data_IF_926375295280
#
_entry.id   IF_926375295280
#
_cell.length_a   1.000
_cell.length_b   1.000
_cell.length_c   1.000
_cell.angle_alpha   90.00
_cell.angle_beta   90.00
_cell.angle_gamma   90.00
#
_symmetry.space_group_name_H-M   'P 1'
#
loop_
_entity.id
_entity.type
_entity.pdbx_description
1 polymer ?
#
# COMPACT_ATOMS: atom_id res chain seq x y z
N UNK A 1 2.20 57.31 -15.14
CA UNK A 1 1.92 55.81 -15.61
C UNK A 1 1.41 54.95 -14.72
N UNK A 2 0.67 54.51 -14.43
CA UNK A 2 -0.01 53.14 -13.32
C UNK A 2 0.47 52.26 -14.06
N UNK A 3 1.39 51.61 -13.37
CA UNK A 3 1.86 50.13 -13.78
C UNK A 3 1.13 49.15 -13.55
N UNK A 4 -0.54 48.89 -14.08
CA UNK A 4 -1.27 47.95 -14.26
C UNK A 4 0.48 46.16 -14.07
N UNK A 5 0.30 46.09 -12.45
CA UNK A 5 0.56 44.90 -12.63
C UNK A 5 -0.58 43.58 -12.11
N UNK A 6 -0.96 42.75 -13.32
CA UNK A 6 -1.73 41.47 -12.74
C UNK A 6 -0.39 40.70 -12.18
N UNK A 7 -1.10 40.50 -10.90
CA UNK A 7 -0.67 39.31 -10.01
C UNK A 7 -1.13 38.32 -11.21
N UNK A 8 -0.13 36.99 -11.69
CA UNK A 8 -0.67 36.05 -11.84
C UNK A 8 -1.06 35.56 -10.68
N UNK A 9 -2.46 35.37 -10.91
CA UNK A 9 -3.24 34.90 -9.74
C UNK A 9 -2.63 33.23 -10.10
N UNK A 10 -2.05 32.97 -9.07
CA UNK A 10 -1.05 31.76 -8.48
C UNK A 10 -2.17 30.09 -9.02
N UNK A 11 -2.38 29.79 -10.56
CA UNK A 11 -2.92 29.07 -10.19
C UNK A 11 -1.66 27.49 -9.78
N UNK A 12 -2.21 27.54 -8.51
CA UNK A 12 -1.53 26.34 -7.94
C UNK A 12 -3.31 25.28 -8.15
N UNK A 13 -3.17 24.91 -9.40
CA UNK A 13 -3.97 23.29 -9.16
C UNK A 13 -3.27 22.86 -8.63
N UNK A 14 -3.13 22.81 -7.59
CA UNK A 14 -2.97 21.47 -6.61
C UNK A 14 -3.30 20.48 -6.90
N UNK A 15 -2.73 19.26 -7.91
CA UNK A 15 -2.88 18.28 -8.21
C UNK A 15 -3.20 17.19 -6.83
N UNK A 16 -4.45 17.65 -6.86
CA UNK A 16 -4.90 16.90 -5.08
C UNK A 16 -4.07 15.59 -5.47
N UNK A 17 -3.37 15.22 -5.00
CA UNK A 17 -3.37 13.44 -4.86
C UNK A 17 -4.76 12.84 -4.12
N UNK A 18 -4.81 11.81 -5.00
CA UNK A 18 -6.58 11.46 -4.95
C UNK A 18 -6.13 10.36 -4.16
N UNK A 19 -5.97 10.44 -2.85
CA UNK A 19 -6.13 9.47 -1.59
C UNK A 19 -7.70 9.47 -1.43
N UNK A 20 -7.59 7.94 -1.42
CA UNK A 20 -8.92 7.63 -1.02
C UNK A 20 -9.84 8.58 0.42
N UNK A 21 -11.01 8.56 0.12
CA UNK A 21 -11.71 8.96 1.22
C UNK A 21 -11.84 8.38 2.54
N UNK A 22 -11.46 6.48 2.51
CA UNK A 22 -11.73 6.00 3.84
C UNK A 22 -9.88 6.02 4.34
N UNK A 23 -9.02 6.45 3.71
CA UNK A 23 -7.57 6.70 3.96
C UNK A 23 -7.49 6.65 6.32
N UNK A 24 -8.48 7.09 6.36
CA UNK A 24 -8.28 7.06 7.76
C UNK A 24 -8.74 5.39 8.54
N UNK A 25 -9.32 5.21 7.89
CA UNK A 25 -9.88 3.98 8.01
C UNK A 25 -8.76 2.83 7.86
N UNK A 26 -8.00 2.75 6.65
CA UNK A 26 -6.75 2.15 6.67
C UNK A 26 -5.88 2.63 7.31
N UNK A 27 -6.06 3.71 8.57
CA UNK A 27 -4.26 4.11 9.38
C UNK A 27 -5.75 3.68 10.81
N UNK A 28 -6.97 2.88 10.87
CA UNK A 28 -6.98 2.63 11.96
C UNK A 28 -6.60 1.30 11.76
N UNK A 29 -6.90 0.58 10.55
CA UNK A 29 -6.30 -0.86 10.54
C UNK A 29 -4.97 -0.97 11.12
N UNK A 30 -3.75 -0.16 10.71
CA UNK A 30 -2.60 -0.33 10.92
C UNK A 30 -2.31 0.01 12.43
N UNK A 31 -3.25 0.92 13.15
CA UNK A 31 -2.79 0.80 14.44
C UNK A 31 -3.88 -0.09 15.29
N UNK A 32 -4.62 -1.07 14.82
CA UNK A 32 -4.96 -2.22 15.12
C UNK A 32 -4.19 -3.43 15.07
N UNK A 33 -3.33 -3.15 13.59
CA UNK A 33 -2.22 -4.26 13.18
C UNK A 33 -1.03 -4.56 14.25
N UNK A 34 -0.50 -3.05 14.86
CA UNK A 34 0.17 -2.69 15.65
C UNK A 34 0.06 -3.25 17.19
N UNK A 35 -1.39 -2.95 17.66
CA UNK A 35 -1.75 -3.22 18.62
C UNK A 35 -2.11 -5.16 18.85
N UNK A 36 -1.83 -5.45 17.80
CA UNK A 36 -2.60 -6.90 17.44
C UNK A 36 -3.81 -7.61 17.77
N UNK A 37 -4.78 -6.30 17.66
CA UNK A 37 -6.15 -6.76 17.28
C UNK A 37 -6.50 -6.69 15.98
N UNK A 38 -5.79 -8.14 15.06
CA UNK A 38 -6.28 -8.61 13.45
C UNK A 38 -7.61 -8.75 13.50
N UNK A 39 -8.11 -9.12 14.35
CA UNK A 39 -9.94 -9.33 14.24
C UNK A 39 -10.64 -7.97 14.13
N UNK A 40 -10.04 -6.96 14.82
CA UNK A 40 -10.44 -5.59 14.25
C UNK A 40 -10.29 -5.06 13.09
N UNK A 41 -8.48 -5.37 12.37
CA UNK A 41 -8.50 -5.00 11.61
C UNK A 41 -9.05 -5.55 10.08
N UNK A 42 -9.57 -7.29 10.51
CA UNK A 42 -10.34 -7.64 9.54
C UNK A 42 -11.63 -6.96 9.48
N UNK A 43 -11.98 -6.79 10.52
CA UNK A 43 -13.80 -6.04 10.35
C UNK A 43 -13.91 -4.92 9.69
N UNK A 44 -12.85 -4.01 9.66
CA UNK A 44 -12.83 -2.79 8.77
C UNK A 44 -12.37 -2.87 7.89
N UNK A 45 -11.67 -3.79 6.86
CA UNK A 45 -11.30 -4.07 6.06
C UNK A 45 -12.60 -5.38 4.89
N UNK A 46 -13.17 -6.08 6.37
CA UNK A 46 -14.19 -6.42 5.26
C UNK A 46 -15.74 -5.64 5.32
N UNK A 47 -15.56 -4.32 5.91
CA UNK A 47 -16.28 -3.11 5.68
C UNK A 47 -16.11 -2.58 4.16
N UNK A 48 -14.87 -1.83 4.18
CA UNK A 48 -14.20 -1.24 3.02
C UNK A 48 -14.62 -2.38 1.83
N UNK A 49 -14.39 -3.39 2.04
CA UNK A 49 -14.14 -4.27 0.62
C UNK A 49 -15.30 -4.25 -0.21
N UNK A 50 -16.61 -3.99 0.89
CA UNK A 50 -17.59 -4.29 0.29
C UNK A 50 -18.37 -2.82 -0.22
N UNK A 51 -17.77 -1.34 0.20
CA UNK A 51 -18.17 -0.26 -0.20
C UNK A 51 -17.15 0.39 -1.60
N UNK A 52 -15.98 -0.71 -1.46
CA UNK A 52 -14.62 -0.73 -2.88
C UNK A 52 -14.50 -1.40 -3.28
N UNK A 53 -15.52 -2.24 -3.65
CA UNK A 53 -15.21 -3.74 -4.29
C UNK A 53 -13.66 -3.79 -5.15
N UNK A 54 -13.39 -2.78 -6.12
CA UNK A 54 -12.29 -2.80 -7.21
C UNK A 54 -11.16 -2.29 -6.38
N UNK A 55 -10.79 -1.58 -5.73
CA UNK A 55 -10.16 -1.58 -4.85
C UNK A 55 -8.94 -1.95 -4.11
N UNK A 56 -7.46 -1.86 -4.97
CA UNK A 56 -6.32 -3.06 -4.46
C UNK A 56 -5.69 -2.88 -3.01
N UNK A 57 -6.08 -1.01 -2.80
CA UNK A 57 -5.57 -0.87 -0.74
C UNK A 57 -5.91 -1.81 -0.04
N UNK A 58 -7.51 -1.95 0.06
CA UNK A 58 -8.12 -2.78 0.97
C UNK A 58 -7.48 -4.20 1.18
N UNK A 59 -7.15 -4.95 -0.14
CA UNK A 59 -6.40 -6.72 -0.45
C UNK A 59 -4.83 -6.26 0.26
N UNK A 60 -4.01 -5.17 -0.14
CA UNK A 60 -2.72 -4.72 0.52
C UNK A 60 -2.64 -4.87 2.03
N UNK A 61 -3.71 -4.04 2.66
CA UNK A 61 -3.73 -3.88 3.65
C UNK A 61 -3.96 -4.84 4.63
N UNK A 62 -5.05 -6.19 4.20
CA UNK A 62 -4.93 -7.47 4.58
C UNK A 62 -3.91 -8.50 4.60
N UNK A 63 -2.94 -8.48 3.44
CA UNK A 63 -1.72 -9.10 3.47
C UNK A 63 -0.82 -8.70 4.45
N UNK A 64 -0.64 -7.42 5.11
CA UNK A 64 0.02 -6.32 5.53
C UNK A 64 -0.55 -7.06 7.36
N UNK A 65 -1.81 -7.07 7.10
CA UNK A 65 -2.56 -7.97 8.58
C UNK A 65 -2.62 -8.97 8.61
N UNK A 66 -2.33 -10.11 7.82
CA UNK A 66 -2.40 -11.63 7.57
C UNK A 66 -0.40 -11.82 7.67
N UNK A 67 0.62 -10.86 7.64
CA UNK A 67 1.57 -11.22 7.38
C UNK A 67 2.21 -10.95 8.76
N UNK A 68 1.48 -9.98 9.36
CA UNK A 68 1.45 -9.49 10.84
C UNK A 68 1.23 -10.67 11.94
N UNK A 69 -0.03 -10.89 11.46
CA UNK A 69 -0.95 -11.82 12.84
C UNK A 69 0.00 -13.38 12.74
N UNK A 70 0.71 -14.09 11.44
CA UNK A 70 1.26 -15.01 10.89
C UNK A 70 2.72 -14.74 11.78
N UNK A 71 3.15 -13.78 11.47
CA UNK A 71 4.54 -13.41 12.33
C UNK A 71 4.44 -13.47 14.15
N UNK A 72 3.01 -13.24 14.40
CA UNK A 72 3.06 -13.05 15.90
C UNK A 72 2.63 -14.24 16.21
N UNK A 73 1.84 -15.31 15.37
CA UNK A 73 1.74 -16.41 16.06
C UNK A 73 2.80 -17.57 15.52
N UNK A 74 4.39 -17.20 14.72
CA UNK A 74 5.36 -18.09 14.76
C UNK A 74 4.85 -19.11 13.79
N UNK A 75 3.70 -18.59 12.62
CA UNK A 75 3.25 -19.65 11.88
C UNK A 75 4.06 -19.59 10.38
N UNK A 76 4.68 -20.29 10.08
CA UNK A 76 5.31 -19.95 8.99
C UNK A 76 5.05 -21.15 7.97
N UNK A 77 4.41 -21.79 8.32
CA UNK A 77 3.12 -22.44 7.13
C UNK A 77 2.06 -21.79 6.59
N UNK A 78 1.64 -20.61 6.98
CA UNK A 78 0.95 -19.73 6.15
C UNK A 78 1.87 -18.74 5.23
N UNK A 79 3.18 -19.08 5.57
CA UNK A 79 3.72 -17.91 4.20
C UNK A 79 3.76 -18.32 3.08
N UNK A 80 3.61 -19.25 2.33
CA UNK A 80 3.36 -19.91 1.22
C UNK A 80 1.83 -19.97 0.40
N UNK A 81 1.31 -19.60 1.29
CA UNK A 81 -0.41 -19.23 0.99
C UNK A 81 0.12 -17.79 0.58
N UNK A 82 0.44 -17.20 1.54
CA UNK A 82 0.62 -15.74 1.70
C UNK A 82 1.17 -15.04 0.49
N UNK A 83 2.24 -15.58 0.20
CA UNK A 83 2.97 -15.79 -1.02
C UNK A 83 2.19 -15.38 -2.18
N UNK A 84 1.22 -16.70 -2.32
CA UNK A 84 0.59 -16.55 -3.72
C UNK A 84 -0.31 -15.47 -4.13
N UNK A 85 -0.83 -15.40 -2.72
CA UNK A 85 -2.33 -14.18 -2.74
C UNK A 85 -1.29 -13.07 -2.77
N UNK A 86 -0.04 -12.79 -2.49
CA UNK A 86 0.54 -11.35 -2.95
C UNK A 86 0.76 -11.41 -4.23
N UNK A 87 1.21 -12.34 -5.15
CA UNK A 87 1.25 -12.49 -6.40
C UNK A 87 0.04 -12.33 -6.99
N UNK A 88 -1.23 -12.70 -6.57
CA UNK A 88 -2.31 -12.31 -7.21
C UNK A 88 -3.48 -10.90 -7.24
N UNK A 89 -2.60 -10.39 -5.77
CA UNK A 89 -2.96 -9.06 -5.82
C UNK A 89 -1.73 -8.29 -6.33
N UNK A 90 -0.85 -8.34 -6.40
CA UNK A 90 -0.03 -7.74 -7.65
C UNK A 90 -0.44 -7.46 -9.16
N UNK A 91 -0.79 -8.44 -9.90
CA UNK A 91 -1.57 -8.47 -10.95
C UNK A 91 -2.66 -7.70 -10.65
N UNK A 92 -3.64 -7.61 -9.63
CA UNK A 92 -4.57 -6.32 -9.55
C UNK A 92 -4.33 -4.63 -9.26
N UNK A 93 -2.79 -4.77 -8.83
CA UNK A 93 -2.13 -3.59 -8.52
C UNK A 93 -1.77 -2.78 -9.49
N UNK A 94 -1.43 -3.55 -10.40
CA UNK A 94 -0.55 -3.42 -11.76
C UNK A 94 -1.59 -2.98 -12.67
N UNK A 95 -2.76 -3.83 -13.13
CA UNK A 95 -4.16 -3.65 -13.78
C UNK A 95 -4.68 -2.07 -13.07
N UNK A 96 -4.69 -1.79 -11.80
CA UNK A 96 -5.00 -0.72 -11.49
C UNK A 96 -4.63 0.75 -11.59
N UNK A 97 -2.55 0.76 -11.37
CA UNK A 97 -1.95 0.99 -12.02
C UNK A 97 -1.86 2.00 -13.48
N UNK A 98 -2.39 1.00 -14.12
CA UNK A 98 -2.11 0.86 -15.82
C UNK A 98 -3.35 1.89 -16.13
N UNK A 99 -4.41 1.92 -15.21
CA UNK A 99 -5.18 3.44 -15.17
C UNK A 99 -4.97 4.73 -14.81
N UNK A 100 -4.15 4.65 -13.53
CA UNK A 100 -3.71 5.70 -12.64
C UNK A 100 -1.59 5.87 -12.48
N UNK A 101 -0.62 6.00 -13.57
CA UNK A 101 0.30 5.43 -13.53
C UNK A 101 1.19 6.88 -12.92
N UNK A 102 0.42 7.95 -12.71
CA UNK A 102 0.94 9.21 -11.64
C UNK A 102 0.18 9.25 -10.68
N UNK A 103 -0.50 8.34 -10.07
CA UNK A 103 -1.17 8.01 -8.40
C UNK A 103 0.03 7.22 -7.52
N UNK A 104 0.30 8.95 -6.49
CA UNK A 104 0.86 8.91 -5.39
C UNK A 104 0.46 8.19 -4.57
N UNK A 105 -0.36 7.71 -4.15
CA UNK A 105 -1.53 6.63 -3.57
C UNK A 105 -1.38 5.32 -4.32
N UNK A 106 -1.48 4.70 -5.56
CA UNK A 106 -1.48 3.51 -6.07
C UNK A 106 0.07 3.26 -5.83
N UNK A 107 1.00 4.40 -5.73
CA UNK A 107 2.52 3.83 -5.65
C UNK A 107 2.91 3.66 -3.60
N UNK A 108 2.09 4.08 -3.50
CA UNK A 108 1.73 3.43 -1.66
C UNK A 108 1.33 2.65 -1.70
N UNK A 109 0.13 2.05 -2.27
CA UNK A 109 -0.19 0.53 -2.32
C UNK A 109 1.12 -0.13 -2.70
N UNK A 110 1.72 -0.41 -3.61
CA UNK A 110 2.45 -1.35 -4.33
C UNK A 110 3.24 -1.82 -3.70
N UNK A 111 4.21 -0.15 -2.78
CA UNK A 111 5.17 -0.19 -2.24
C UNK A 111 5.28 -0.98 -1.24
N UNK A 112 4.23 -1.04 -0.15
CA UNK A 112 3.63 -1.68 0.90
C UNK A 112 3.60 -3.37 0.66
N UNK A 113 3.00 -3.60 -0.41
CA UNK A 113 2.59 -5.14 -1.67
C UNK A 113 4.20 -5.60 -1.73
N UNK A 114 4.97 -4.97 -2.19
CA UNK A 114 6.37 -5.31 -2.53
C UNK A 114 7.29 -5.62 -1.40
N UNK A 115 7.25 -4.51 0.10
CA UNK A 115 7.76 -4.80 1.16
C UNK A 115 7.37 -6.05 1.86
N UNK A 116 6.28 -6.68 1.86
CA UNK A 116 5.62 -7.50 2.20
C UNK A 116 5.93 -8.51 1.85
N UNK A 117 6.22 -9.01 0.30
CA UNK A 117 6.76 -9.99 -0.85
C UNK A 117 8.41 -9.61 -0.27
N UNK A 118 9.28 -8.64 0.02
CA UNK A 118 10.45 -9.03 0.59
C UNK A 118 10.45 -9.43 1.33
N UNK A 119 10.04 -9.03 2.68
CA UNK A 119 10.29 -9.52 3.93
C UNK A 119 9.62 -11.45 3.67
N UNK A 120 8.79 -11.60 3.21
CA UNK A 120 8.13 -12.72 3.18
C UNK A 120 9.14 -13.92 2.52
N UNK A 121 10.07 -13.54 1.42
CA UNK A 121 10.65 -13.87 0.30
C UNK A 121 12.47 -13.96 1.43
N UNK A 122 12.44 -13.43 2.64
CA UNK A 122 13.36 -13.68 2.86
C UNK A 122 13.55 -14.33 4.44
N UNK A 123 12.40 -14.43 4.94
CA UNK A 123 11.82 -15.26 6.17
C UNK A 123 11.84 -16.75 5.82
N UNK A 124 10.87 -16.92 5.14
CA UNK A 124 10.16 -18.24 5.25
C UNK A 124 11.39 -19.43 4.32
N UNK A 125 10.54 -20.60 4.54
CA UNK A 125 11.66 -22.04 4.16
C UNK A 125 12.35 -22.42 3.09
N UNK A 126 11.63 -21.14 1.87
CA UNK A 126 11.76 -21.09 0.22
C UNK A 126 12.81 -19.96 0.28
N UNK A 127 13.39 -19.52 0.91
CA UNK A 127 14.44 -18.30 1.20
C UNK A 127 14.90 -17.71 -0.42
N UNK A 128 14.23 -16.40 -0.68
CA UNK A 128 15.21 -16.17 -2.01
C UNK A 128 15.71 -15.24 -2.08
N UNK A 129 17.25 -14.69 -1.70
CA UNK A 129 17.41 -13.30 -1.55
C UNK A 129 17.49 -12.65 -2.86
N UNK A 130 17.43 -12.81 -4.21
CA UNK A 130 17.56 -12.20 -5.78
C UNK A 130 15.73 -11.92 -5.45
N UNK A 131 15.09 -12.40 -5.25
CA UNK A 131 13.63 -12.22 -4.88
C UNK A 131 13.25 -11.06 -3.94
N UNK A 132 13.96 -11.23 -3.03
CA UNK A 132 13.63 -10.05 -1.95
C UNK A 132 14.09 -9.11 -2.10
N UNK A 133 15.47 -9.26 -2.78
CA UNK A 133 16.34 -7.73 -3.00
C UNK A 133 15.58 -7.01 -3.97
N UNK A 134 14.91 -7.43 -5.48
CA UNK A 134 13.95 -6.95 -6.27
C UNK A 134 12.74 -6.39 -6.02
N UNK A 135 12.47 -7.23 -4.87
CA UNK A 135 10.94 -6.36 -4.37
C UNK A 135 11.18 -5.35 -3.41
N UNK A 136 12.80 -5.18 -2.58
CA UNK A 136 12.90 -4.70 -1.58
C UNK A 136 13.11 -3.19 -2.68
N UNK A 137 14.19 -3.54 -3.82
CA UNK A 137 14.21 -2.32 -4.50
C UNK A 137 13.12 -1.69 -5.42
N UNK A 138 11.95 -2.07 -5.48
CA UNK A 138 10.91 -1.71 -6.18
C UNK A 138 10.37 -1.03 -5.11
N UNK A 139 10.11 -1.50 -4.13
CA UNK A 139 9.26 -0.90 -3.03
C UNK A 139 10.02 0.12 -2.62
N UNK A 140 11.45 0.51 -2.81
CA UNK A 140 11.90 1.72 -2.13
C UNK A 140 11.72 2.91 -3.15
N UNK A 141 11.92 2.34 -4.62
CA UNK A 141 11.32 3.21 -5.49
C UNK A 141 10.29 4.04 -5.65
N UNK A 142 8.94 3.12 -5.32
CA UNK A 142 7.54 3.54 -5.35
C UNK A 142 7.38 4.45 -3.94
N UNK A 143 7.93 3.87 -3.15
CA UNK A 143 8.16 4.88 -1.69
C UNK A 143 8.73 6.18 -1.87
N UNK A 144 9.98 5.95 -2.81
CA UNK A 144 10.44 7.59 -2.50
C UNK A 144 9.56 8.14 -3.70
N UNK A 145 8.89 7.64 -4.65
CA UNK A 145 7.67 8.62 -5.39
C UNK A 145 6.26 9.05 -4.93
N UNK A 146 6.14 7.94 -4.20
CA UNK A 146 4.64 8.18 -3.16
C UNK A 146 4.82 9.47 -2.11
N UNK A 147 6.01 9.21 -1.48
CA UNK A 147 6.78 10.41 -0.38
C UNK A 147 6.66 11.65 -1.09
N UNK A 148 6.31 11.53 -2.41
CA UNK A 148 6.17 12.96 -2.81
C UNK A 148 5.36 14.59 -2.97
N UNK A 149 4.20 12.80 -2.34
CA UNK A 149 2.96 13.47 -1.67
C UNK A 149 2.89 13.60 -0.56
N UNK A 150 2.74 14.91 0.15
CA UNK A 150 3.14 15.28 1.38
C UNK A 150 1.86 14.62 2.79
N UNK A 151 1.00 13.70 1.75
CA UNK A 151 0.23 13.31 3.34
C UNK A 151 0.92 11.88 3.40
N UNK A 152 1.52 11.45 2.06
CA UNK A 152 2.51 10.19 2.31
C UNK A 152 4.01 10.04 2.54
N UNK A 153 4.19 11.33 2.65
CA UNK A 153 5.53 11.81 3.14
C UNK A 153 5.86 10.80 4.81
#
# INVERSE_FOLDING_TARGET
MKKCFIPIFILFVTIFAKIPIYYNSLADVMFAVFDNHFQRAYSILDSLSVEYPDDPSIDVFRIIARASELHDMEDESGFENLMTEIDSVEKICLNYWGKEPESHWVSFVMANLYGQKAILSFIGENRNILTAWKAFSRAAELWEYASQDSILA
#
